data_IF_049345374860
#
_entry.id   IF_049345374860
#
_cell.length_a   1.000
_cell.length_b   1.000
_cell.length_c   1.000
_cell.angle_alpha   90.00
_cell.angle_beta   90.00
_cell.angle_gamma   90.00
#
_symmetry.space_group_name_H-M   'P 1'
#
loop_
_entity.id
_entity.type
_entity.pdbx_description
1 polymer ?
#
# COMPACT_ATOMS: atom_id res chain seq x y z
N UNK A 1 8.71 -19.91 17.08
CA UNK A 1 7.88 -18.32 17.40
C UNK A 1 8.70 -17.68 17.89
N UNK A 2 9.09 -17.67 18.90
CA UNK A 2 9.87 -16.64 19.51
C UNK A 2 10.83 -15.70 18.20
N UNK A 3 11.54 -16.61 17.58
CA UNK A 3 12.86 -16.21 16.56
C UNK A 3 12.48 -15.45 15.75
N UNK A 4 10.93 -15.79 14.77
CA UNK A 4 10.19 -15.02 13.77
C UNK A 4 9.94 -13.84 14.59
N UNK A 5 9.77 -13.34 15.46
CA UNK A 5 8.93 -12.33 15.92
C UNK A 5 9.98 -11.35 16.17
N UNK A 6 11.03 -11.85 16.84
CA UNK A 6 11.99 -11.13 16.95
C UNK A 6 12.69 -10.60 15.83
N UNK A 7 12.61 -11.66 14.86
CA UNK A 7 13.75 -10.85 13.12
C UNK A 7 12.41 -9.91 12.79
N UNK A 8 10.72 -10.07 13.31
CA UNK A 8 10.14 -9.05 12.73
C UNK A 8 10.42 -7.78 13.39
N UNK A 9 10.30 -8.12 14.82
CA UNK A 9 10.96 -6.75 15.55
C UNK A 9 12.35 -5.88 14.97
N UNK A 10 13.21 -6.42 14.55
CA UNK A 10 14.17 -5.87 14.19
C UNK A 10 13.96 -5.06 13.07
N UNK A 11 13.27 -6.00 12.21
CA UNK A 11 12.76 -5.41 10.54
C UNK A 11 12.22 -4.10 10.78
N UNK A 12 11.04 -3.69 11.77
CA UNK A 12 10.36 -2.70 11.64
C UNK A 12 11.04 -1.67 12.32
N UNK A 13 12.08 -1.77 13.62
CA UNK A 13 12.94 -1.06 14.00
C UNK A 13 14.04 -0.54 12.49
N UNK A 14 13.92 -1.22 11.73
CA UNK A 14 15.16 -1.16 10.43
C UNK A 14 13.86 -0.09 9.47
N UNK A 15 13.06 -0.58 9.15
CA UNK A 15 12.03 0.23 8.65
C UNK A 15 11.62 1.87 9.18
N UNK A 16 11.84 1.34 10.34
CA UNK A 16 11.40 3.00 11.38
C UNK A 16 12.67 4.34 10.91
N UNK A 17 14.01 3.31 10.45
CA UNK A 17 14.87 4.16 10.35
C UNK A 17 15.15 4.63 8.97
N UNK A 18 14.58 3.64 8.21
CA UNK A 18 14.45 3.99 6.82
C UNK A 18 13.66 5.18 6.32
N UNK A 19 12.64 5.08 7.17
CA UNK A 19 11.27 5.65 6.64
C UNK A 19 11.87 7.43 7.48
N UNK A 20 12.99 7.72 8.54
CA UNK A 20 13.73 8.87 9.04
C UNK A 20 14.57 9.00 7.79
N UNK A 21 15.45 8.14 6.87
CA UNK A 21 15.93 8.65 6.18
C UNK A 21 15.26 9.06 4.40
N UNK A 22 13.95 7.96 4.37
CA UNK A 22 13.07 8.48 3.20
C UNK A 22 12.83 9.89 3.13
N UNK A 23 12.62 10.68 4.14
CA UNK A 23 11.59 11.67 4.77
C UNK A 23 12.52 12.30 4.39
N UNK A 24 13.83 12.88 4.87
CA UNK A 24 15.42 13.22 4.56
C UNK A 24 15.72 13.54 3.08
N UNK A 25 15.00 12.73 2.78
CA UNK A 25 15.21 12.63 0.65
C UNK A 25 14.02 13.02 -0.16
N UNK A 26 13.29 13.14 0.81
CA UNK A 26 11.83 14.15 0.32
C UNK A 26 11.43 13.42 -1.07
N UNK A 27 11.64 11.79 -1.40
CA UNK A 27 11.12 11.14 -2.08
C UNK A 27 9.92 10.53 -2.05
N UNK A 28 8.30 11.05 -2.11
CA UNK A 28 7.42 9.82 -1.63
C UNK A 28 6.77 8.80 -2.20
N UNK A 29 7.52 8.28 -3.16
CA UNK A 29 7.69 7.16 -3.79
C UNK A 29 7.98 6.02 -2.79
N UNK A 30 9.40 6.48 -2.31
CA UNK A 30 10.01 5.67 -1.48
C UNK A 30 9.20 5.34 -0.25
N UNK A 31 9.38 6.57 0.67
CA UNK A 31 8.11 6.72 1.79
C UNK A 31 6.87 6.07 1.99
N UNK A 32 5.66 5.74 0.77
CA UNK A 32 4.79 5.09 0.16
C UNK A 32 5.18 3.85 0.42
N UNK A 33 6.42 3.39 -0.18
CA UNK A 33 6.32 1.82 -0.28
C UNK A 33 7.06 1.28 0.92
N UNK A 34 8.21 2.02 1.64
CA UNK A 34 8.05 2.11 3.48
C UNK A 34 6.84 1.71 4.23
N UNK A 35 6.15 2.40 4.06
CA UNK A 35 4.83 2.52 4.49
C UNK A 35 3.68 0.81 4.41
N UNK A 36 4.10 0.43 2.97
CA UNK A 36 3.35 -0.85 2.92
C UNK A 36 4.19 -1.83 3.43
N UNK A 37 5.11 -1.73 3.29
CA UNK A 37 6.71 -2.82 4.12
C UNK A 37 6.05 -2.86 5.65
N UNK A 38 5.87 -1.69 6.45
CA UNK A 38 5.59 -1.63 7.49
C UNK A 38 4.44 -2.10 8.19
N UNK A 39 3.30 -1.84 6.86
CA UNK A 39 2.22 -2.41 7.38
C UNK A 39 2.01 -4.01 7.19
N UNK A 40 2.56 -4.35 6.25
CA UNK A 40 3.10 -6.02 6.07
C UNK A 40 3.49 -6.69 7.18
N UNK A 41 4.27 -6.11 7.99
CA UNK A 41 5.34 -6.55 9.50
C UNK A 41 4.54 -6.76 10.57
N UNK A 42 2.90 -5.23 10.19
CA UNK A 42 2.34 -5.05 11.68
C UNK A 42 1.72 -6.40 11.56
N UNK A 43 1.19 -6.71 10.29
CA UNK A 43 -0.17 -7.41 9.80
C UNK A 43 0.43 -8.97 10.40
N UNK A 44 1.60 -9.44 10.19
CA UNK A 44 2.46 -10.92 10.53
C UNK A 44 2.75 -10.82 11.90
N UNK A 45 2.07 -9.64 13.04
CA UNK A 45 2.15 -8.87 14.41
C UNK A 45 0.82 -9.35 14.87
N UNK A 46 0.14 -9.46 14.24
CA UNK A 46 -1.65 -8.99 14.10
C UNK A 46 -1.96 -7.85 14.81
N UNK A 47 -0.89 -6.96 14.77
CA UNK A 47 -0.74 -5.63 15.15
C UNK A 47 -1.58 -4.76 14.48
N UNK A 48 -2.80 -5.35 14.03
CA UNK A 48 -3.84 -4.80 13.09
C UNK A 48 -4.19 -3.02 13.23
N UNK A 49 -4.12 -2.41 14.42
CA UNK A 49 -4.20 -0.88 14.02
C UNK A 49 -3.24 -0.25 13.48
N UNK A 50 -2.33 -0.72 13.68
CA UNK A 50 -0.65 -0.22 13.46
C UNK A 50 -0.92 -0.47 11.56
N UNK A 51 -1.13 -1.70 11.32
CA UNK A 51 -0.94 -1.99 10.10
C UNK A 51 -1.80 -1.05 8.78
N UNK A 52 -3.09 -0.48 9.77
CA UNK A 52 -3.84 -0.18 9.22
C UNK A 52 -2.95 1.58 8.92
N UNK A 53 -2.76 2.12 9.77
CA UNK A 53 -2.31 3.35 9.98
C UNK A 53 -1.64 3.24 8.60
N UNK A 54 -0.30 2.54 8.74
CA UNK A 54 1.01 2.60 7.80
C UNK A 54 0.49 2.23 6.23
N UNK A 55 -0.52 1.80 6.00
CA UNK A 55 -1.57 1.36 5.13
C UNK A 55 -2.40 2.94 4.71
N UNK A 56 -2.96 3.44 5.35
CA UNK A 56 -3.38 4.36 5.48
C UNK A 56 -2.65 5.54 4.88
N UNK A 57 -1.47 6.18 5.24
CA UNK A 57 -0.30 6.80 5.66
C UNK A 57 0.07 6.64 4.05
N UNK A 58 0.40 5.24 3.55
CA UNK A 58 1.30 5.20 1.94
C UNK A 58 -0.07 5.43 1.30
N UNK A 59 -1.36 4.96 1.27
CA UNK A 59 -2.74 5.57 0.67
C UNK A 59 -2.40 7.32 0.64
N UNK A 60 -2.49 7.94 1.17
CA UNK A 60 -2.51 9.62 1.03
C UNK A 60 -0.97 9.75 0.28
N UNK A 61 -0.27 9.34 0.36
CA UNK A 61 1.32 9.84 -0.02
C UNK A 61 0.90 9.42 -1.57
N UNK A 62 0.36 8.39 -2.04
CA UNK A 62 0.32 7.92 -3.49
C UNK A 62 -0.84 8.98 -4.20
N UNK A 63 -2.51 9.12 -3.38
CA UNK A 63 -2.84 9.86 -3.77
C UNK A 63 -2.14 11.83 -4.17
N UNK A 64 -1.62 11.96 -3.29
CA UNK A 64 -0.33 13.35 -3.36
C UNK A 64 0.20 13.17 -4.75
N UNK A 65 1.14 12.55 -4.71
CA UNK A 65 1.27 11.63 -5.91
C UNK A 65 0.57 11.82 -7.60
N UNK A 66 -0.46 11.17 -7.03
CA UNK A 66 -1.45 10.96 -8.47
C UNK A 66 -0.90 9.43 -8.56
N UNK A 67 -0.36 8.69 -7.97
CA UNK A 67 -0.01 7.39 -8.05
C UNK A 67 -0.54 6.60 -8.22
N UNK A 68 -1.65 6.24 -9.03
CA UNK A 68 -2.87 5.36 -9.31
C UNK A 68 -2.47 3.72 -8.79
N UNK A 69 -0.88 3.34 -9.28
CA UNK A 69 -0.35 1.90 -9.04
C UNK A 69 -0.52 1.72 -7.43
N UNK A 70 0.05 3.01 -6.63
CA UNK A 70 0.54 3.07 -5.62
C UNK A 70 -0.62 3.07 -4.72
N UNK A 71 -1.73 3.53 -5.19
CA UNK A 71 -3.30 3.79 -4.15
C UNK A 71 -3.88 1.87 -4.41
N UNK A 72 -3.46 1.56 -5.33
CA UNK A 72 -4.14 0.17 -5.62
C UNK A 72 -3.61 -0.22 -4.57
N UNK A 73 -2.10 -0.50 -4.53
CA UNK A 73 -1.47 -1.45 -3.04
C UNK A 73 -1.65 -0.99 -2.21
N UNK A 74 -2.00 0.47 -1.55
CA UNK A 74 -1.83 0.46 -0.46
C UNK A 74 -3.07 0.28 -0.14
N UNK A 75 -4.53 0.37 -0.86
CA UNK A 75 -5.93 -0.16 -0.73
C UNK A 75 -6.00 -1.80 -0.63
N UNK A 76 -4.83 -2.72 -1.88
CA UNK A 76 -4.80 -4.08 -1.32
C UNK A 76 -4.67 -4.22 0.36
N UNK A 77 -3.95 -3.58 0.99
CA UNK A 77 -3.32 -3.88 1.94
C UNK A 77 -4.34 -3.19 3.52
N UNK A 78 -4.94 -2.37 3.46
CA UNK A 78 -5.92 -1.99 3.66
C UNK A 78 -6.92 -2.80 3.58
N UNK A 79 -7.72 -3.65 2.35
CA UNK A 79 -8.23 -4.90 2.42
C UNK A 79 -7.89 -5.91 3.03
N UNK A 80 -6.44 -6.34 3.12
CA UNK A 80 -5.48 -7.36 4.03
C UNK A 80 -6.15 -6.76 5.73
N UNK A 81 -5.75 -5.91 5.73
CA UNK A 81 -5.74 -5.74 7.39
C UNK A 81 -7.84 -6.16 7.54
N UNK A 82 -8.46 -5.13 6.95
CA UNK A 82 -9.95 -5.41 7.27
C UNK A 82 -10.44 -7.03 7.44
N UNK A 83 -10.02 -7.91 6.17
CA UNK A 83 -10.30 -9.30 6.73
C UNK A 83 -9.63 -9.91 7.51
N UNK A 84 -8.03 -9.76 8.17
CA UNK A 84 -7.68 -10.43 8.89
C UNK A 84 -8.70 -9.63 10.83
N UNK A 85 -9.43 -8.93 10.49
CA UNK A 85 -10.21 -7.97 11.58
C UNK A 85 -11.25 -8.66 11.35
N UNK A 86 -11.93 -9.67 10.59
CA UNK A 86 -13.05 -10.17 9.99
C UNK A 86 -14.34 -8.86 10.07
N UNK A 87 -13.75 -7.53 9.44
CA UNK A 87 -14.43 -6.59 9.36
C UNK A 87 -14.72 -6.36 8.17
N UNK A 88 -16.31 -7.20 7.36
CA UNK A 88 -16.74 -7.57 6.19
C UNK A 88 -17.18 -6.17 5.44
N UNK A 89 -18.29 -5.25 6.47
CA UNK A 89 -18.49 -4.19 6.00
C UNK A 89 -17.06 -2.96 5.52
N UNK A 90 -15.95 -2.66 5.79
CA UNK A 90 -15.42 -2.16 5.80
C UNK A 90 -14.08 -2.37 4.56
N UNK A 91 -13.93 -4.28 4.64
CA UNK A 91 -13.92 -5.00 3.12
C UNK A 91 -14.43 -4.22 1.76
N UNK A 92 -15.86 -4.71 2.28
CA UNK A 92 -16.77 -4.60 0.94
C UNK A 92 -16.94 -2.68 0.35
N UNK A 93 -16.22 -1.62 1.43
CA UNK A 93 -16.41 -0.31 0.54
C UNK A 93 -15.06 -0.09 -0.11
N UNK A 94 -14.09 -0.55 0.65
CA UNK A 94 -12.27 -0.43 0.19
C UNK A 94 -12.67 -1.37 -1.47
N UNK A 95 -12.93 -2.33 -1.28
CA UNK A 95 -12.90 -3.18 -2.89
C UNK A 95 -13.66 -2.20 -4.10
N UNK A 96 -14.44 -1.63 -3.72
CA UNK A 96 -15.53 -1.23 -4.35
C UNK A 96 -14.87 0.13 -4.86
N UNK A 97 -14.06 0.76 -4.22
CA UNK A 97 -13.23 1.61 -4.31
C UNK A 97 -12.02 1.45 -5.36
N UNK A 98 -11.13 0.47 -4.73
CA UNK A 98 -10.13 -0.16 -5.82
C UNK A 98 -10.55 -1.23 -6.60
N UNK A 99 -12.13 -1.02 -7.00
CA UNK A 99 -12.13 -1.85 -8.70
C UNK A 99 -12.25 -0.72 -9.17
N UNK A 100 -12.67 0.83 -9.42
CA UNK A 100 -12.68 1.96 -9.76
C UNK A 100 -11.57 2.76 -10.61
N UNK A 101 -9.96 2.56 -9.59
CA UNK A 101 -9.09 2.44 -9.72
C UNK A 101 -8.30 1.63 -11.10
N UNK A 102 -8.77 0.07 -10.92
CA UNK A 102 -8.25 -0.48 -11.63
C UNK A 102 -9.32 -0.48 -13.13
N UNK A 103 -10.27 -0.28 -12.79
CA UNK A 103 -10.74 0.40 -14.35
C UNK A 103 -10.11 1.56 -15.20
N UNK A 104 -9.72 2.32 -14.07
CA UNK A 104 -9.41 3.47 -14.70
C UNK A 104 -7.81 3.04 -15.19
N UNK A 105 -7.16 2.23 -14.73
CA UNK A 105 -5.69 1.81 -14.89
C UNK A 105 -5.90 1.04 -16.50
N UNK A 106 -6.78 0.28 -16.46
CA UNK A 106 -6.95 -0.54 -17.82
C UNK A 106 -7.43 0.30 -18.79
N UNK A 107 -8.49 1.09 -18.48
CA UNK A 107 -8.44 1.92 -19.71
C UNK A 107 -8.08 2.80 -20.06
N UNK A 108 -6.75 3.25 -19.79
CA UNK A 108 -5.55 3.78 -20.00
C UNK A 108 -4.79 3.13 -20.43
N UNK A 109 -4.15 1.70 -19.93
CA UNK A 109 -3.90 0.51 -20.99
C UNK A 109 -3.96 0.91 -21.87
N UNK A 110 -5.03 0.21 -22.41
CA UNK A 110 -6.16 -0.06 -23.60
C UNK A 110 -5.85 0.97 -24.40
N UNK A 111 -5.85 2.27 -24.24
CA UNK A 111 -5.68 3.71 -25.13
C UNK A 111 -4.38 3.95 -25.26
N UNK A 112 -3.25 3.46 -24.15
CA UNK A 112 -2.03 3.74 -25.00
C UNK A 112 -1.25 2.57 -25.90
N UNK A 113 -2.21 1.01 -25.77
CA UNK A 113 -2.23 -0.08 -26.73
C UNK A 113 -2.18 0.63 -28.14
N UNK A 114 -4.11 1.01 -28.04
CA UNK A 114 -4.68 1.56 -29.27
C UNK A 114 -3.40 2.37 -29.97
N UNK A 115 -2.64 3.52 -29.21
CA UNK A 115 -1.98 4.59 -29.89
C UNK A 115 -0.82 4.21 -30.41
N UNK A 116 -0.10 3.23 -30.24
CA UNK A 116 1.15 2.46 -30.39
C UNK A 116 1.05 1.35 -31.78
N UNK A 117 -0.29 0.79 -31.60
CA UNK A 117 -0.94 0.16 -32.73
C UNK A 117 -1.31 1.03 -34.00
N UNK A 118 -1.59 2.31 -33.98
CA UNK A 118 -2.02 3.05 -35.20
C UNK A 118 -1.16 4.25 -35.56
N UNK A 119 0.19 4.00 -34.69
CA UNK A 119 1.69 4.73 -35.10
C UNK A 119 2.48 4.40 -35.71
N UNK A 120 2.32 2.95 -35.96
CA UNK A 120 3.37 1.88 -36.78
C UNK A 120 2.55 1.26 -38.19
#
# INVERSE_FOLDING_TARGET
VLAATRDIDAAINCLEQAQAVASELADPRVEGMLLLDLASLHLMKNSYDSAMQAAQDALEIYQEQKDRQGEAFAMNKTNEVNLQKMDWEATTQTSLEQRAIFQELEDKSRAAACYLTVAG
#
